data_IF_032418647586
#
_entry.id   IF_032418647586
#
_cell.length_a   1.000
_cell.length_b   1.000
_cell.length_c   1.000
_cell.angle_alpha   90.00
_cell.angle_beta   90.00
_cell.angle_gamma   90.00
#
_symmetry.space_group_name_H-M   'P 1'
#
loop_
_entity.id
_entity.type
_entity.pdbx_description
1 polymer ?
#
# COMPACT_ATOMS: atom_id res chain seq x y z
N UNK A 1 -3.26 -6.76 -8.51
CA UNK A 1 -4.27 -5.24 -8.58
C UNK A 1 -3.32 -4.44 -8.29
N UNK A 2 -2.94 -3.36 -8.57
CA UNK A 2 -2.43 -1.83 -8.29
C UNK A 2 -3.45 -0.87 -7.61
N UNK A 3 -3.09 0.01 -6.86
CA UNK A 3 -3.33 1.48 -6.12
C UNK A 3 -2.06 2.47 -5.80
N UNK A 4 -2.69 3.72 -5.99
CA UNK A 4 -1.73 4.56 -5.17
C UNK A 4 -2.26 5.26 -4.14
N UNK A 5 -1.07 5.22 -3.24
CA UNK A 5 -0.67 5.30 -1.98
C UNK A 5 -0.67 7.09 -1.92
N UNK A 6 -0.66 7.57 -1.09
CA UNK A 6 0.33 9.08 -0.73
C UNK A 6 0.95 8.43 0.66
N UNK A 7 2.35 9.22 0.79
CA UNK A 7 2.74 8.72 1.58
C UNK A 7 3.30 10.26 1.97
N UNK A 8 2.98 10.39 3.33
CA UNK A 8 3.28 11.68 4.31
C UNK A 8 4.82 11.47 4.76
N UNK A 9 4.99 13.02 4.95
CA UNK A 9 6.74 13.26 4.99
C UNK A 9 6.89 12.21 6.74
N UNK A 10 6.27 12.02 7.46
CA UNK A 10 6.13 11.18 8.54
C UNK A 10 5.77 9.38 7.91
N UNK A 11 5.81 8.88 6.56
CA UNK A 11 5.85 7.94 6.46
C UNK A 11 4.44 7.25 6.61
N UNK A 12 3.13 7.49 7.01
CA UNK A 12 1.92 7.70 6.66
C UNK A 12 1.44 7.43 6.13
N UNK A 13 0.60 6.47 5.55
CA UNK A 13 -0.41 6.68 4.40
C UNK A 13 -1.64 7.31 4.53
N UNK A 14 -2.19 8.46 3.71
CA UNK A 14 -3.02 9.47 3.99
C UNK A 14 -3.91 9.61 3.18
N UNK A 15 -3.91 8.46 1.85
CA UNK A 15 -4.87 8.43 0.30
C UNK A 15 -4.95 7.22 0.38
N UNK A 16 -5.03 6.81 -0.10
CA UNK A 16 -5.26 5.24 -1.34
C UNK A 16 -6.32 5.58 -2.31
N UNK A 17 -6.19 4.78 -3.50
CA UNK A 17 -6.67 5.10 -4.68
C UNK A 17 -6.49 3.78 -5.40
N UNK A 18 -7.31 3.35 -5.53
CA UNK A 18 -7.48 2.17 -6.26
C UNK A 18 -7.92 2.34 -7.70
N UNK A 19 -6.24 1.29 -8.58
CA UNK A 19 -6.60 1.78 -10.11
C UNK A 19 -6.76 0.91 -10.97
N UNK A 20 -6.99 -0.37 -9.91
CA UNK A 20 -7.35 -1.58 -10.83
C UNK A 20 -8.17 -2.40 -10.05
N UNK A 21 -9.62 -2.14 -9.46
CA UNK A 21 -10.11 -3.46 -8.98
C UNK A 21 -10.53 -4.79 -9.43
N UNK A 22 -10.15 -5.66 -8.43
CA UNK A 22 -10.62 -7.08 -8.76
C UNK A 22 -11.88 -7.02 -8.04
N UNK A 23 -12.71 -6.92 -6.82
CA UNK A 23 -14.00 -7.21 -6.23
C UNK A 23 -13.59 -6.45 -5.16
N UNK A 24 -15.00 -5.71 -4.35
CA UNK A 24 -15.37 -4.65 -3.90
C UNK A 24 -14.84 -5.06 -2.06
N UNK A 25 -15.15 -6.52 -2.29
CA UNK A 25 -14.62 -7.35 -0.83
C UNK A 25 -13.13 -7.19 -0.54
N UNK A 26 -12.56 -7.54 -1.22
CA UNK A 26 -10.89 -7.10 -1.85
C UNK A 26 -10.24 -5.94 -1.94
N UNK A 27 -11.46 -5.25 -2.79
CA UNK A 27 -10.91 -3.72 -2.61
C UNK A 27 -10.85 -3.10 -0.87
N UNK A 28 -11.99 -3.15 -0.05
CA UNK A 28 -11.95 -2.77 0.65
C UNK A 28 -11.25 -3.63 1.90
N UNK A 29 -10.58 -4.95 1.58
CA UNK A 29 -9.71 -5.33 2.72
C UNK A 29 -8.10 -4.73 2.58
N UNK A 30 -7.99 -4.39 1.02
CA UNK A 30 -6.67 -4.12 0.52
C UNK A 30 -6.55 -2.83 1.51
N UNK A 31 -7.31 -1.70 0.57
CA UNK A 31 -7.38 -0.80 1.67
C UNK A 31 -7.21 -0.70 3.18
N UNK A 32 -8.11 -1.24 3.91
CA UNK A 32 -7.73 -1.55 5.07
C UNK A 32 -6.55 -1.46 5.51
N UNK A 33 -5.73 -2.64 5.13
CA UNK A 33 -4.46 -3.46 4.91
C UNK A 33 -3.37 -1.96 5.01
N UNK A 34 -3.20 -1.46 3.62
CA UNK A 34 -2.32 -0.30 3.19
C UNK A 34 -2.55 0.73 4.16
N UNK A 35 -3.77 1.49 4.76
CA UNK A 35 -3.75 2.40 5.83
C UNK A 35 -3.43 2.11 7.25
N UNK A 36 -3.15 0.86 7.21
CA UNK A 36 -2.81 0.34 8.61
C UNK A 36 -0.93 0.28 8.09
N UNK A 37 -0.32 0.29 7.02
CA UNK A 37 0.88 0.29 6.95
C UNK A 37 1.69 1.79 7.10
N UNK A 38 3.06 1.41 7.51
CA UNK A 38 3.56 2.84 7.97
C UNK A 38 5.28 2.41 7.21
N UNK A 39 4.92 3.39 5.89
CA UNK A 39 5.94 3.54 5.17
C UNK A 39 7.29 4.17 5.85
N UNK A 40 8.60 3.93 5.26
CA UNK A 40 9.53 5.05 5.51
C UNK A 40 9.40 6.44 5.08
N UNK A 41 9.20 7.47 5.32
CA UNK A 41 9.21 8.39 4.07
C UNK A 41 10.51 8.95 3.65
N UNK A 42 9.97 8.94 1.95
CA UNK A 42 11.52 9.36 1.14
C UNK A 42 11.70 11.14 2.30
N UNK A 43 13.18 11.05 1.63
CA UNK A 43 13.90 12.38 2.23
C UNK A 43 14.78 12.90 0.94
N UNK A 44 13.87 13.47 0.58
CA UNK A 44 14.84 14.76 -0.69
C UNK A 44 15.96 15.88 0.07
N UNK A 45 17.28 15.72 -0.57
CA UNK A 45 18.21 16.75 -0.04
C UNK A 45 18.05 16.89 1.78
N UNK A 46 17.65 15.61 2.71
CA UNK A 46 17.64 15.68 4.03
C UNK A 46 16.20 16.07 4.74
N UNK A 47 15.73 16.74 3.78
CA UNK A 47 13.89 17.29 4.20
C UNK A 47 13.19 16.04 3.55
N UNK A 48 11.98 15.38 5.04
CA UNK A 48 11.34 14.52 4.46
C UNK A 48 10.21 15.05 3.43
N UNK A 49 9.32 14.24 2.86
CA UNK A 49 8.81 14.87 1.58
C UNK A 49 7.85 13.96 1.11
N UNK A 50 6.36 14.46 1.03
CA UNK A 50 5.74 13.42 0.68
C UNK A 50 5.56 12.75 -0.71
N UNK A 51 4.81 11.30 -0.99
CA UNK A 51 5.58 10.83 -2.28
C UNK A 51 4.25 9.99 -2.37
N UNK A 52 4.23 10.06 -3.92
CA UNK A 52 3.14 9.35 -4.91
C UNK A 52 3.21 7.98 -4.99
N UNK A 53 3.55 6.71 -4.32
CA UNK A 53 3.62 5.26 -4.34
C UNK A 53 2.91 4.22 -5.36
N UNK A 54 3.12 3.88 -6.47
CA UNK A 54 1.83 2.90 -7.18
C UNK A 54 2.35 1.57 -6.07
N UNK A 55 1.39 1.01 -5.44
CA UNK A 55 1.41 -0.14 -4.76
C UNK A 55 0.74 -1.21 -5.26
N UNK A 56 1.36 -2.52 -5.97
CA UNK A 56 1.24 -3.88 -6.55
C UNK A 56 0.69 -4.48 -5.26
N UNK A 57 -0.36 -5.05 -5.52
CA UNK A 57 -0.61 -5.98 -4.31
C UNK A 57 -1.10 -7.26 -4.85
N UNK A 58 -0.33 -8.11 -4.82
CA UNK A 58 -0.86 -9.44 -5.15
C UNK A 58 -1.68 -10.46 -4.64
N UNK A 59 -2.93 -11.02 -4.89
CA UNK A 59 -3.84 -11.70 -3.94
C UNK A 59 -3.08 -13.10 -4.44
N UNK A 60 -3.16 -13.82 -3.34
CA UNK A 60 -3.44 -15.65 -3.51
C UNK A 60 -4.35 -15.70 -2.29
N UNK A 61 -5.47 -16.82 -3.09
CA UNK A 61 -6.72 -17.52 -2.44
C UNK A 61 -5.89 -18.56 -1.85
N UNK A 62 -6.03 -18.90 -0.70
CA UNK A 62 -5.58 -20.41 -0.32
C UNK A 62 -7.03 -20.76 -0.47
N UNK A 63 -6.88 -22.20 -0.39
CA UNK A 63 -8.12 -23.18 -0.45
C UNK A 63 -9.20 -22.78 0.44
N UNK A 64 -8.93 -22.52 1.67
CA UNK A 64 -9.77 -21.91 2.72
C UNK A 64 -10.27 -21.06 2.20
N UNK A 65 -10.31 -19.83 1.41
CA UNK A 65 -11.17 -18.63 1.43
C UNK A 65 -10.33 -17.59 2.13
N UNK A 66 -9.15 -17.89 2.94
CA UNK A 66 -8.41 -16.89 3.68
C UNK A 66 -7.56 -16.25 2.36
N UNK A 67 -7.86 -15.22 2.14
CA UNK A 67 -7.26 -13.81 1.73
C UNK A 67 -6.06 -13.56 2.69
N UNK A 68 -4.84 -14.28 2.26
CA UNK A 68 -4.00 -14.09 2.62
C UNK A 68 -3.37 -12.86 2.02
N UNK A 69 -3.38 -11.52 2.40
CA UNK A 69 -2.97 -10.33 1.68
C UNK A 69 -1.47 -10.17 2.56
N UNK A 70 -0.62 -10.02 1.37
CA UNK A 70 0.63 -10.30 1.04
C UNK A 70 1.20 -9.36 2.57
N UNK A 71 2.21 -9.92 3.27
CA UNK A 71 2.83 -9.01 4.06
C UNK A 71 3.97 -7.71 3.60
N UNK A 72 3.85 -6.81 4.14
CA UNK A 72 4.12 -5.84 3.00
C UNK A 72 5.36 -5.96 2.77
N UNK A 73 5.43 -4.59 1.75
CA UNK A 73 6.90 -4.68 1.31
C UNK A 73 7.49 -3.12 2.01
N UNK A 74 8.42 -3.60 2.93
CA UNK A 74 9.86 -3.29 3.38
C UNK A 74 10.64 -3.01 3.39
N UNK A 75 11.32 -2.53 2.65
CA UNK A 75 12.52 -2.14 1.99
C UNK A 75 12.82 -2.03 0.58
N UNK A 76 13.93 -0.80 0.95
CA UNK A 76 14.66 -0.17 -0.42
C UNK A 76 13.49 0.34 -1.50
N UNK A 77 13.08 1.71 -1.61
CA UNK A 77 13.06 2.32 -2.85
C UNK A 77 14.74 2.90 -2.71
N UNK A 78 15.41 2.38 -4.37
CA UNK A 78 17.01 3.01 -4.08
C UNK A 78 16.79 4.47 -4.68
#
# INVERSE_FOLDING_TARGET
MALLAVISDKGYVCSTHILQSISKEIDKKTEKTVSAWHFKPASRAGSPVPVIVTIEVNYWTTSTGEIISAPPPPSTAP
#
